data_IF_011286774643
#
_entry.id   IF_011286774643
#
_cell.length_a   1.000
_cell.length_b   1.000
_cell.length_c   1.000
_cell.angle_alpha   90.00
_cell.angle_beta   90.00
_cell.angle_gamma   90.00
#
_symmetry.space_group_name_H-M   'P 1'
#
loop_
_entity.id
_entity.type
_entity.pdbx_description
1 polymer ?
#
# COMPACT_ATOMS: atom_id res chain seq x y z
N UNK A 1 -28.56 -10.75 3.10
CA UNK A 1 -27.30 -10.71 2.18
C UNK A 1 -27.61 -10.85 0.84
N UNK A 2 -27.33 -10.40 0.03
CA UNK A 2 -26.77 -10.12 -1.72
C UNK A 2 -26.01 -11.06 -1.89
N UNK A 3 -26.14 -12.04 -2.82
CA UNK A 3 -25.06 -13.05 -3.09
C UNK A 3 -24.31 -12.25 -4.23
N UNK A 4 -22.74 -11.46 -3.78
CA UNK A 4 -22.45 -10.79 -4.75
C UNK A 4 -21.86 -12.67 -6.03
N UNK A 5 -21.55 -11.76 -7.15
CA UNK A 5 -20.72 -12.63 -7.72
C UNK A 5 -19.71 -13.13 -7.46
N UNK A 6 -18.51 -12.42 -6.69
CA UNK A 6 -17.68 -13.14 -6.41
C UNK A 6 -17.75 -14.01 -5.06
N UNK A 7 -18.90 -14.20 -4.71
CA UNK A 7 -18.82 -15.40 -3.96
C UNK A 7 -19.18 -16.86 -4.73
N UNK A 8 -19.47 -16.43 -6.24
CA UNK A 8 -19.48 -17.87 -6.22
C UNK A 8 -18.13 -17.95 -7.49
N UNK A 9 -17.35 -17.16 -7.10
CA UNK A 9 -16.22 -18.00 -7.31
C UNK A 9 -15.35 -18.93 -6.45
N UNK A 10 -14.63 -20.05 -7.02
CA UNK A 10 -14.54 -20.87 -6.33
C UNK A 10 -12.94 -20.61 -5.78
N UNK A 11 -11.47 -19.50 -6.23
CA UNK A 11 -11.11 -19.64 -5.91
C UNK A 11 -11.00 -18.28 -4.68
N UNK A 12 -12.26 -17.51 -4.79
CA UNK A 12 -12.32 -16.38 -3.82
C UNK A 12 -12.86 -16.86 -2.17
N UNK A 13 -13.60 -18.04 -2.83
CA UNK A 13 -14.30 -19.04 -1.56
C UNK A 13 -13.29 -19.86 -0.37
N UNK A 14 -11.81 -20.43 -1.45
CA UNK A 14 -10.86 -21.16 -1.09
C UNK A 14 -10.03 -19.85 -0.18
N UNK A 15 -9.55 -18.82 -0.70
CA UNK A 15 -9.02 -17.84 -0.26
C UNK A 15 -9.30 -17.27 1.10
N UNK A 16 -10.82 -17.25 1.31
CA UNK A 16 -11.61 -17.06 2.72
C UNK A 16 -11.67 -18.09 3.40
N UNK A 17 -11.29 -19.47 3.29
CA UNK A 17 -11.17 -20.37 3.96
C UNK A 17 -10.14 -20.90 4.90
N UNK A 18 -10.10 -19.69 5.98
CA UNK A 18 -9.03 -20.34 7.21
C UNK A 18 -8.84 -22.02 7.37
N UNK A 19 -9.81 -22.44 7.44
CA UNK A 19 -9.60 -24.13 7.16
C UNK A 19 -9.28 -24.99 6.80
N UNK A 20 -9.02 -24.43 5.16
CA UNK A 20 -8.72 -24.84 4.13
C UNK A 20 -7.09 -25.13 4.08
N UNK A 21 -6.18 -25.88 4.21
CA UNK A 21 -4.67 -26.16 3.53
C UNK A 21 -4.51 -26.21 2.07
N UNK A 22 -3.54 -25.34 1.33
CA UNK A 22 -3.70 -25.95 -0.05
C UNK A 22 -2.80 -27.03 -0.33
N UNK A 23 -3.99 -28.29 -0.78
CA UNK A 23 -3.14 -29.78 -1.66
C UNK A 23 -1.97 -29.44 -2.01
N UNK A 24 -1.47 -28.26 -2.66
CA UNK A 24 0.24 -28.23 -2.92
C UNK A 24 1.15 -28.43 -1.74
N UNK A 25 1.10 -27.33 -0.52
CA UNK A 25 2.23 -26.95 0.22
C UNK A 25 1.58 -26.55 1.36
N UNK A 26 0.04 -27.14 1.66
CA UNK A 26 -0.16 -26.76 2.97
C UNK A 26 -0.61 -25.36 3.09
N UNK A 27 -0.19 -24.33 2.71
CA UNK A 27 -0.35 -23.11 3.36
C UNK A 27 -1.76 -22.31 3.16
N UNK A 28 -2.11 -21.89 4.11
CA UNK A 28 -4.02 -21.55 4.47
C UNK A 28 -3.81 -20.15 4.47
N UNK A 29 -5.07 -19.56 4.56
CA UNK A 29 -5.32 -17.94 3.89
C UNK A 29 -6.51 -17.65 4.83
N UNK A 30 -6.75 -16.45 5.02
CA UNK A 30 -7.75 -16.33 5.62
C UNK A 30 -8.49 -15.12 5.37
N UNK A 31 -8.37 -14.60 3.94
CA UNK A 31 -8.79 -13.56 2.90
C UNK A 31 -7.58 -12.96 2.94
N UNK A 32 -8.38 -11.35 2.41
CA UNK A 32 -7.62 -10.42 1.90
C UNK A 32 -6.33 -9.72 2.87
N UNK A 33 -5.35 -9.97 2.22
CA UNK A 33 -4.35 -9.47 3.37
C UNK A 33 -3.44 -8.31 2.83
N UNK A 34 -2.63 -7.55 3.37
CA UNK A 34 -2.01 -5.96 3.05
C UNK A 34 -0.94 -6.27 2.56
N UNK A 35 -0.94 -5.09 1.49
CA UNK A 35 0.88 -4.69 1.10
C UNK A 35 1.52 -3.95 1.61
N UNK A 36 2.91 -4.23 1.71
CA UNK A 36 3.75 -3.13 2.43
C UNK A 36 4.93 -3.15 1.74
N UNK A 37 5.49 -1.31 1.34
CA UNK A 37 6.89 -1.36 0.34
C UNK A 37 7.88 -1.74 1.54
N UNK A 38 9.34 -2.07 1.76
CA UNK A 38 9.98 -1.71 3.03
C UNK A 38 10.44 -0.40 2.50
N UNK A 39 11.09 0.18 1.41
CA UNK A 39 11.54 1.17 1.20
C UNK A 39 10.84 2.27 -0.51
N UNK A 40 11.39 3.31 -0.70
CA UNK A 40 10.64 3.97 -2.43
C UNK A 40 12.41 2.89 -3.38
N UNK A 41 11.63 2.80 -4.46
CA UNK A 41 12.14 2.28 -5.32
C UNK A 41 13.50 2.89 -5.49
N UNK A 42 13.75 3.97 -5.41
CA UNK A 42 15.24 4.66 -5.71
C UNK A 42 16.15 4.75 -4.57
N UNK A 43 15.83 4.41 -3.63
CA UNK A 43 16.50 3.92 -1.82
C UNK A 43 17.79 2.95 -2.24
N UNK A 44 18.95 3.70 -2.36
CA UNK A 44 19.95 3.11 -2.65
C UNK A 44 21.27 2.41 -1.61
N UNK A 45 20.82 2.39 -0.95
CA UNK A 45 21.14 1.68 0.12
C UNK A 45 20.93 0.42 1.06
N UNK A 46 21.60 -0.31 1.71
CA UNK A 46 20.88 -1.74 2.24
C UNK A 46 19.22 -1.79 2.70
N UNK A 47 18.38 -2.59 2.90
CA UNK A 47 16.99 -2.94 3.23
C UNK A 47 16.98 -2.79 4.76
N UNK A 48 15.79 -1.95 5.32
CA UNK A 48 15.51 -1.88 6.32
C UNK A 48 15.54 -2.89 6.97
N UNK A 49 14.92 -4.02 6.84
CA UNK A 49 14.33 -5.25 7.36
C UNK A 49 13.62 -5.13 8.88
N UNK A 50 13.97 -5.81 9.39
CA UNK A 50 13.83 -5.46 11.11
C UNK A 50 13.86 -4.34 11.99
N UNK A 51 15.27 -3.25 11.68
CA UNK A 51 15.95 -2.57 12.05
C UNK A 51 15.12 -1.42 12.27
N UNK A 52 14.77 -0.56 13.29
CA UNK A 52 14.04 0.53 13.84
C UNK A 52 14.56 1.38 12.57
N UNK A 53 15.75 1.84 12.16
CA UNK A 53 16.10 2.21 10.83
C UNK A 53 17.45 1.56 10.47
N UNK A 54 17.85 2.08 9.28
CA UNK A 54 18.99 2.35 8.12
C UNK A 54 19.35 4.18 8.43
N UNK A 55 20.87 3.85 8.33
CA UNK A 55 21.32 5.60 7.90
C UNK A 55 22.65 5.14 7.19
N UNK A 56 22.75 6.60 6.69
CA UNK A 56 23.83 6.25 5.26
C UNK A 56 24.21 7.47 5.85
N UNK A 57 24.95 7.72 5.90
CA UNK A 57 25.55 9.23 5.62
C UNK A 57 24.26 10.06 6.39
N UNK A 58 24.02 11.23 5.33
CA UNK A 58 22.66 12.07 5.55
C UNK A 58 21.12 11.31 5.33
N UNK A 59 21.84 10.35 4.06
CA UNK A 59 20.24 9.31 3.92
C UNK A 59 20.04 8.56 5.16
N UNK A 60 18.81 8.64 5.33
CA UNK A 60 17.58 7.72 6.62
C UNK A 60 16.62 6.97 5.89
N UNK A 61 15.94 5.93 6.10
CA UNK A 61 15.29 5.05 6.18
C UNK A 61 14.40 4.38 7.47
N UNK A 62 13.31 4.86 7.51
CA UNK A 62 12.89 4.31 8.82
C UNK A 62 11.03 3.96 8.43
N UNK A 63 10.65 3.41 9.42
CA UNK A 63 9.57 2.94 9.44
C UNK A 63 8.30 3.87 8.22
N UNK A 64 8.29 5.03 8.65
CA UNK A 64 7.51 5.87 7.93
C UNK A 64 7.75 7.13 7.11
N UNK A 65 9.14 7.02 7.28
CA UNK A 65 10.16 8.57 7.10
C UNK A 65 11.20 7.61 5.73
N UNK A 66 11.60 8.70 5.13
CA UNK A 66 12.44 8.45 3.86
C UNK A 66 13.32 9.52 3.64
N UNK A 67 14.36 9.84 3.72
CA UNK A 67 15.44 11.01 3.48
C UNK A 67 16.23 9.96 2.45
N UNK A 68 16.40 10.74 0.83
CA UNK A 68 17.72 10.63 0.05
C UNK A 68 18.03 11.82 -0.35
N UNK A 69 19.11 12.28 -0.03
CA UNK A 69 19.86 14.03 -0.30
C UNK A 69 18.57 14.65 -0.19
N UNK A 70 18.03 15.25 -1.13
CA UNK A 70 16.84 16.24 -0.98
C UNK A 70 15.73 15.98 -0.57
N UNK A 71 15.34 14.70 -1.61
CA UNK A 71 14.11 13.76 -1.25
C UNK A 71 13.73 13.82 -0.42
N UNK A 72 12.43 13.87 0.03
CA UNK A 72 11.31 13.72 0.99
C UNK A 72 10.92 12.95 0.92
N UNK A 73 10.38 11.53 1.69
CA UNK A 73 9.72 10.51 1.13
C UNK A 73 8.72 10.50 2.21
N UNK A 74 6.88 10.03 2.61
CA UNK A 74 6.02 9.51 3.64
C UNK A 74 5.63 8.36 3.01
N UNK A 75 5.50 7.25 4.25
CA UNK A 75 5.07 6.06 3.50
C UNK A 75 3.61 6.74 4.10
N UNK A 76 2.55 6.11 3.19
CA UNK A 76 0.87 6.64 3.07
C UNK A 76 0.53 5.47 3.09
N UNK A 77 -0.71 5.10 3.09
CA UNK A 77 -1.99 4.24 3.29
C UNK A 77 -2.69 4.51 1.48
N UNK A 78 -2.43 3.84 0.84
CA UNK A 78 -3.60 3.47 -0.60
C UNK A 78 -4.78 2.47 0.05
N UNK A 79 -5.77 3.03 -0.06
CA UNK A 79 -6.87 1.63 0.31
C UNK A 79 -7.88 1.49 -0.76
N UNK A 80 -7.77 0.47 -1.31
CA UNK A 80 -8.23 -0.03 -2.39
C UNK A 80 -9.61 -0.82 -2.43
N UNK A 81 -10.97 -0.49 -2.33
CA UNK A 81 -11.98 -1.27 -2.24
C UNK A 81 -11.92 -2.93 -3.42
N UNK A 82 -12.35 -4.07 -2.83
CA UNK A 82 -12.63 -5.06 -3.12
C UNK A 82 -14.30 -5.15 -4.03
N UNK A 83 -14.16 -5.49 -5.38
CA UNK A 83 -15.51 -5.13 -6.00
C UNK A 83 -16.68 -6.51 -5.51
N UNK A 84 -17.40 -6.51 -4.64
CA UNK A 84 -18.56 -7.55 -4.54
C UNK A 84 -18.09 -7.88 -2.81
N UNK A 85 -17.01 -7.10 -2.12
CA UNK A 85 -16.87 -7.79 -0.91
C UNK A 85 -17.23 -6.38 -0.34
N UNK A 86 -17.05 -6.43 1.45
CA UNK A 86 -17.17 -5.72 2.41
C UNK A 86 -15.55 -5.54 2.34
N UNK A 87 -14.81 -5.38 1.53
CA UNK A 87 -13.74 -5.68 2.42
C UNK A 87 -12.30 -4.85 1.25
N UNK A 88 -11.12 -4.11 1.85
CA UNK A 88 -10.85 -3.43 1.05
C UNK A 88 -8.94 -3.90 0.96
N UNK A 89 -8.36 -3.94 0.19
CA UNK A 89 -6.19 -4.08 0.00
C UNK A 89 -5.95 -2.84 0.30
N UNK A 90 -5.24 -2.54 1.84
CA UNK A 90 -4.56 -1.51 1.70
C UNK A 90 -3.32 -1.85 1.29
N UNK A 91 -2.74 -0.90 0.62
CA UNK A 91 -1.35 -1.22 0.10
C UNK A 91 -0.48 0.48 0.95
N UNK A 92 1.11 0.20 1.70
CA UNK A 92 1.66 1.27 2.13
C UNK A 92 2.68 1.34 1.05
N UNK A 93 2.72 2.40 0.09
CA UNK A 93 3.65 2.99 -0.84
C UNK A 93 4.37 3.82 -0.04
N UNK A 94 5.50 4.23 -0.51
CA UNK A 94 6.07 5.59 -0.45
C UNK A 94 6.02 6.98 -1.57
N UNK A 95 5.74 7.66 -1.10
CA UNK A 95 5.38 9.03 -1.54
C UNK A 95 6.06 10.11 -1.50
N UNK A 96 7.06 10.79 -2.38
CA UNK A 96 7.63 12.00 -2.40
C UNK A 96 6.81 13.29 -2.57
N UNK A 97 7.15 14.13 -1.31
CA UNK A 97 6.57 15.45 -0.99
C UNK A 97 7.48 16.20 -1.17
N UNK A 98 7.18 17.96 -0.96
CA UNK A 98 7.57 18.69 -0.57
C UNK A 98 8.21 18.69 0.31
N UNK A 99 10.03 19.38 0.87
CA UNK A 99 10.28 19.56 2.37
C UNK A 99 9.44 20.39 3.21
N UNK A 100 8.66 20.89 3.26
CA UNK A 100 7.92 21.80 3.77
C UNK A 100 6.62 21.13 4.19
N UNK A 101 6.00 20.08 3.66
CA UNK A 101 5.45 19.14 4.24
C UNK A 101 5.67 18.05 4.99
N UNK A 102 6.92 17.62 4.32
CA UNK A 102 7.99 16.37 5.21
C UNK A 102 7.96 16.85 6.37
N UNK A 103 8.22 18.32 6.79
CA UNK A 103 8.85 18.58 8.30
C UNK A 103 7.98 19.03 8.83
N UNK A 104 6.69 19.61 8.34
CA UNK A 104 5.49 20.01 8.88
C UNK A 104 4.75 18.70 9.85
N UNK A 105 5.06 17.63 8.81
CA UNK A 105 4.18 16.31 9.18
C UNK A 105 5.17 15.81 10.33
N UNK A 106 6.66 15.78 10.43
CA UNK A 106 7.47 15.12 11.85
C UNK A 106 7.32 16.36 12.77
N UNK A 107 6.86 17.11 12.39
CA UNK A 107 6.95 18.10 13.95
C UNK A 107 5.60 17.67 14.48
N UNK A 108 4.62 17.45 14.10
CA UNK A 108 3.09 16.45 14.22
C UNK A 108 3.09 15.38 15.18
N UNK A 109 4.57 14.52 15.18
CA UNK A 109 5.13 13.71 16.32
C UNK A 109 5.50 13.80 17.15
N UNK A 110 6.82 15.20 17.56
CA UNK A 110 6.82 15.53 19.05
C UNK A 110 6.35 16.71 19.47
N UNK A 111 5.20 17.32 18.33
CA UNK A 111 4.80 18.67 19.18
C UNK A 111 2.71 18.19 19.07
N UNK A 112 2.31 18.03 20.16
CA UNK A 112 0.74 17.85 19.75
C UNK A 112 -0.04 18.73 19.66
N UNK A 113 0.99 19.98 19.79
CA UNK A 113 -0.16 21.54 19.36
C UNK A 113 0.29 21.65 18.18
N UNK A 114 1.17 20.98 17.27
CA UNK A 114 1.34 21.07 15.61
C UNK A 114 0.63 21.36 14.64
N UNK A 115 0.01 21.92 14.03
CA UNK A 115 -1.13 21.74 13.28
C UNK A 115 -0.53 20.58 12.08
N UNK A 116 -1.70 19.41 12.06
CA UNK A 116 -1.55 18.25 10.41
C UNK A 116 -1.46 18.97 9.40
N UNK A 117 -0.33 18.58 8.76
CA UNK A 117 -0.51 19.75 7.14
C UNK A 117 -1.11 19.76 6.63
N UNK A 118 -2.13 20.36 5.58
CA UNK A 118 -2.87 20.38 4.49
C UNK A 118 -2.38 19.39 2.90
N UNK A 119 -4.01 19.00 3.00
CA UNK A 119 -3.88 18.31 1.42
C UNK A 119 -2.70 18.42 0.84
N UNK A 120 -1.57 17.93 0.53
CA UNK A 120 -0.87 17.93 -0.93
C UNK A 120 -0.39 17.39 -2.36
N UNK A 121 -0.25 18.29 -3.65
CA UNK A 121 0.55 17.30 -4.31
C UNK A 121 2.08 16.27 -3.58
N UNK A 122 2.01 15.30 -3.91
CA UNK A 122 2.91 13.92 -4.01
C UNK A 122 2.96 13.16 -5.59
N UNK A 123 4.30 12.17 -5.27
CA UNK A 123 4.70 12.00 -6.07
C UNK A 123 5.15 10.15 -5.80
N UNK A 124 4.05 8.94 -6.52
CA UNK A 124 4.35 7.58 -5.84
C UNK A 124 5.96 7.25 -6.36
N UNK A 125 6.43 6.89 -5.10
CA UNK A 125 7.87 6.07 -5.28
C UNK A 125 7.65 5.02 -5.45
N UNK A 126 6.84 3.98 -5.18
CA UNK A 126 6.85 2.79 -5.86
C UNK A 126 6.09 2.46 -6.69
N UNK A 127 6.36 1.36 -7.62
CA UNK A 127 5.42 1.22 -8.72
C UNK A 127 4.12 0.40 -8.32
N UNK A 128 3.02 0.59 -8.50
CA UNK A 128 1.95 -0.31 -8.33
C UNK A 128 1.69 -0.68 -9.55
N UNK A 129 1.67 -2.48 -10.05
CA UNK A 129 1.26 -2.76 -10.97
C UNK A 129 0.21 -2.87 -11.38
N UNK A 130 -0.34 -2.39 -13.19
CA UNK A 130 -1.36 -2.10 -13.71
C UNK A 130 -2.59 -1.17 -13.23
N UNK A 131 -1.93 -0.30 -11.65
CA UNK A 131 -2.47 0.42 -11.11
C UNK A 131 -1.67 1.68 -11.25
N UNK A 132 -0.44 2.99 -11.14
CA UNK A 132 0.04 3.42 -11.50
C UNK A 132 2.07 3.38 -11.17
N UNK A 133 2.63 3.99 -11.74
CA UNK A 133 4.07 4.08 -11.63
C UNK A 133 4.60 4.39 -10.84
N UNK A 134 6.17 4.36 -10.34
CA UNK A 134 7.22 5.55 -10.00
C UNK A 134 6.64 6.81 -10.98
N UNK A 135 6.59 8.05 -9.52
CA UNK A 135 6.34 9.37 -10.66
C UNK A 135 5.14 9.53 -10.71
N UNK A 136 3.63 8.79 -10.60
CA UNK A 136 2.66 9.11 -10.64
C UNK A 136 2.55 9.91 -9.35
N UNK A 137 1.50 11.17 -10.16
CA UNK A 137 0.77 12.21 -9.46
C UNK A 137 0.14 11.83 -8.77
N UNK A 138 0.16 11.96 -7.09
CA UNK A 138 -0.86 11.81 -6.22
C UNK A 138 -1.97 13.17 -5.57
N UNK A 139 -2.56 12.66 -4.56
CA UNK A 139 -2.70 14.13 -3.23
C UNK A 139 -2.25 13.29 -2.04
N UNK A 140 -1.54 13.46 -1.05
CA UNK A 140 -1.10 12.78 0.33
C UNK A 140 -2.37 13.75 0.98
N UNK A 141 -2.92 13.09 1.93
CA UNK A 141 -3.76 14.00 3.33
C UNK A 141 -3.41 13.38 4.09
N UNK A 142 -3.81 14.06 5.48
CA UNK A 142 -3.50 13.68 6.45
C UNK A 142 -4.55 13.51 7.82
N UNK A 143 -5.55 12.60 7.86
CA UNK A 143 -6.75 12.21 7.91
C UNK A 143 -6.71 12.61 10.05
N UNK A 144 -5.87 12.63 10.81
CA UNK A 144 -5.55 12.42 11.93
C UNK A 144 -3.99 12.06 12.90
N UNK A 145 -3.43 12.47 13.74
CA UNK A 145 -2.56 12.06 14.06
C UNK A 145 -2.28 10.51 14.38
N UNK A 146 -3.35 10.00 14.73
CA UNK A 146 -3.24 8.27 14.85
C UNK A 146 -3.14 7.81 13.65
N UNK A 147 -3.49 8.20 12.93
CA UNK A 147 -3.40 7.47 11.15
C UNK A 147 -2.22 8.09 10.14
N UNK A 148 -1.74 6.85 9.59
CA UNK A 148 -0.87 7.31 8.66
C UNK A 148 -1.41 8.25 7.03
N UNK A 149 -0.75 8.93 6.84
CA UNK A 149 -1.18 9.68 5.64
C UNK A 149 -1.72 8.88 4.72
N UNK A 150 -2.63 9.67 3.72
CA UNK A 150 -3.74 8.89 2.96
C UNK A 150 -3.33 9.41 1.52
N UNK A 151 -3.54 8.97 0.25
CA UNK A 151 -3.06 8.89 -0.80
C UNK A 151 -4.59 8.58 -1.58
N UNK A 152 -4.58 9.40 -2.04
CA UNK A 152 -5.98 10.21 -3.45
C UNK A 152 -5.65 10.92 -5.29
N UNK A 153 -6.22 10.25 -5.90
CA UNK A 153 -5.97 10.69 -7.43
C UNK A 153 -7.53 10.76 -7.90
N UNK A 154 -7.09 11.89 -8.71
CA UNK A 154 -8.08 12.06 -9.48
C UNK A 154 -8.34 11.97 -11.18
N UNK A 155 -6.98 10.97 -11.06
CA UNK A 155 -6.77 10.77 -13.22
C UNK A 155 -6.41 9.07 -12.80
N UNK A 156 -6.13 8.53 -13.69
CA UNK A 156 -5.72 7.09 -14.07
C UNK A 156 -6.32 5.92 -13.78
N UNK A 157 -5.77 4.87 -14.10
CA UNK A 157 -5.90 3.77 -13.02
C UNK A 157 -6.42 3.84 -11.85
N UNK A 158 -5.36 4.09 -11.03
CA UNK A 158 -5.34 4.40 -9.53
C UNK A 158 -6.91 4.98 -9.36
N UNK A 159 -7.35 6.03 -9.60
CA UNK A 159 -8.27 6.93 -9.34
C UNK A 159 -9.55 5.71 -9.78
N UNK A 160 -9.37 5.25 -10.63
CA UNK A 160 -10.23 4.14 -11.09
C UNK A 160 -10.71 3.11 -10.21
N UNK A 161 -9.61 2.97 -10.06
CA UNK A 161 -9.70 1.40 -8.40
C UNK A 161 -10.23 1.69 -7.29
N UNK A 162 -9.81 3.17 -6.80
CA UNK A 162 -10.05 3.74 -5.83
C UNK A 162 -11.18 3.96 -5.91
N UNK A 163 -12.03 4.79 -7.02
CA UNK A 163 -13.54 4.38 -7.07
C UNK A 163 -14.14 3.30 -7.04
N UNK A 164 -14.01 2.39 -8.02
CA UNK A 164 -14.50 1.73 -8.17
C UNK A 164 -14.12 0.03 -7.93
N UNK A 165 -13.17 -0.38 -6.72
CA UNK A 165 -12.44 -1.17 -6.45
C UNK A 165 -12.08 -1.82 -7.41
N UNK A 166 -10.85 -3.07 -6.81
CA UNK A 166 -10.68 -4.21 -7.90
C UNK A 166 -11.46 -5.50 -7.88
N UNK A 167 -11.43 -5.66 -9.09
CA UNK A 167 -11.87 -7.33 -9.19
C UNK A 167 -10.97 -7.87 -8.75
N UNK A 168 -11.23 -9.22 -8.45
CA UNK A 168 -10.19 -10.50 -7.89
C UNK A 168 -9.39 -10.99 -8.59
N UNK A 169 -8.86 -10.73 -9.84
CA UNK A 169 -7.95 -11.10 -10.88
C UNK A 169 -7.15 -9.78 -10.60
N UNK A 170 -7.69 -8.57 -10.62
CA UNK A 170 -6.86 -7.60 -10.39
C UNK A 170 -6.20 -7.28 -9.04
N UNK A 171 -6.69 -8.22 -7.82
CA UNK A 171 -5.93 -8.07 -6.95
C UNK A 171 -4.92 -9.24 -6.70
N UNK A 172 -5.50 -10.48 -7.42
CA UNK A 172 -4.41 -11.64 -7.77
C UNK A 172 -3.14 -10.98 -8.29
N UNK A 173 -3.14 -9.89 -9.20
CA UNK A 173 -2.18 -9.44 -10.00
C UNK A 173 -1.36 -8.52 -9.41
N UNK A 174 -1.78 -7.65 -8.25
CA UNK A 174 -1.39 -7.26 -7.24
C UNK A 174 -0.71 -8.05 -6.32
N UNK A 175 -1.15 -8.87 -5.56
CA UNK A 175 -0.54 -10.12 -5.08
C UNK A 175 1.27 -10.29 -5.93
N UNK A 176 1.10 -10.92 -6.99
CA UNK A 176 1.92 -11.19 -7.25
C UNK A 176 2.92 -10.76 -8.30
N UNK A 177 2.67 -9.48 -8.69
CA UNK A 177 3.65 -8.54 -8.74
C UNK A 177 4.54 -8.12 -7.32
N UNK A 178 3.79 -7.71 -6.50
CA UNK A 178 4.32 -7.94 -4.86
C UNK A 178 5.42 -8.93 -4.56
N UNK A 179 5.37 -10.08 -5.34
CA UNK A 179 6.17 -11.16 -4.94
C UNK A 179 5.45 -12.80 -4.15
N UNK A 180 4.73 -12.31 -4.35
CA UNK A 180 3.45 -13.47 -3.93
C UNK A 180 2.00 -13.72 -4.75
N UNK A 181 2.46 -14.72 -5.86
CA UNK A 181 1.63 -14.81 -6.60
C UNK A 181 1.12 -16.38 -5.68
N UNK A 182 -0.20 -16.38 -5.28
CA UNK A 182 -0.97 -16.95 -4.42
C UNK A 182 -1.56 -18.22 -5.49
N UNK A 183 -2.15 -17.39 -6.85
CA UNK A 183 -3.06 -18.35 -7.47
C UNK A 183 -2.63 -19.74 -7.76
N UNK A 184 -2.14 -20.23 -7.59
CA UNK A 184 -1.68 -21.87 -8.19
C UNK A 184 -2.25 -22.70 -7.00
N UNK A 185 -2.41 -21.72 -5.37
CA UNK A 185 -2.47 -21.86 -4.38
C UNK A 185 -4.28 -22.19 -4.24
N UNK A 186 -5.05 -21.85 -5.08
CA UNK A 186 -6.41 -21.49 -5.46
C UNK A 186 -6.81 -22.00 -6.76
N UNK A 187 -6.07 -22.38 -7.32
CA UNK A 187 -6.21 -23.25 -8.60
C UNK A 187 -6.52 -25.16 -8.77
N UNK A 188 -6.95 -25.94 -7.00
CA UNK A 188 -7.51 -27.25 -7.01
C UNK A 188 -8.20 -26.98 -5.73
N UNK A 189 -9.04 -27.82 -6.23
CA UNK A 189 -10.24 -28.28 -4.90
C UNK A 189 -11.21 -29.05 -5.94
#
# INVERSE_FOLDING_TARGET
MSLSLLNLDARWRRFNDETRACPCCGRQFSGVYDLGFDHPVDWPHAERGEHPFVKQGADQLSPDLCRVGDIRLLRAILSLPIQGADESVHITPWVQVSPDVFYAYLETWDNPDAPLPAPAPALLANDLPALAETGTAVQISFPSRDARPQIDTATGALATALTNGLDFDALLDLYAACGDDIRPHLMQG
#
